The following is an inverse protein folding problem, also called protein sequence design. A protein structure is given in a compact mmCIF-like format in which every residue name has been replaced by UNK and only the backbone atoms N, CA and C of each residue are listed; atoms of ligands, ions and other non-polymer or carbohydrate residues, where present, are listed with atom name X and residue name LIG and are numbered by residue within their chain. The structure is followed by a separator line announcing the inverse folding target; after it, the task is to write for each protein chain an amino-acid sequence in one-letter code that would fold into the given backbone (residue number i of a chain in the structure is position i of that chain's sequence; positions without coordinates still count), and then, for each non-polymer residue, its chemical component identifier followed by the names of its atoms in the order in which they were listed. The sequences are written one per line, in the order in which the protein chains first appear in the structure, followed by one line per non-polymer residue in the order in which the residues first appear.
data_IF_119941587136
#
_entry.id   IF_119941587136
#
_cell.length_a   1.000
_cell.length_b   1.000
_cell.length_c   1.000
_cell.angle_alpha   90.00
_cell.angle_beta   90.00
_cell.angle_gamma   90.00
#
_symmetry.space_group_name_H-M   'P 1'
#
loop_
_entity.id
_entity.type
_entity.pdbx_description
1 polymer ?
#
# COMPACT_ATOMS: atom_id res chain seq x y z
N UNK A 1 30.38 -17.19 -33.64
CA UNK A 1 29.93 -18.35 -32.87
C UNK A 1 30.11 -17.81 -31.43
N UNK A 2 30.98 -17.21 -30.83
CA UNK A 2 31.21 -16.58 -29.86
C UNK A 2 29.87 -15.31 -29.26
N UNK A 3 30.06 -14.77 -30.07
CA UNK A 3 28.80 -13.61 -29.83
C UNK A 3 27.77 -14.26 -29.82
N UNK A 4 27.35 -15.21 -30.51
CA UNK A 4 25.98 -15.90 -30.55
C UNK A 4 26.19 -16.38 -29.50
N UNK A 5 26.70 -17.37 -28.70
CA UNK A 5 26.78 -17.49 -28.02
C UNK A 5 26.87 -17.01 -26.58
N UNK A 6 27.30 -15.77 -26.40
CA UNK A 6 27.16 -14.50 -25.68
C UNK A 6 26.09 -13.98 -25.26
N UNK A 7 25.17 -13.58 -26.86
CA UNK A 7 24.13 -13.41 -26.83
C UNK A 7 22.80 -14.06 -26.26
N UNK A 8 23.37 -15.69 -26.35
CA UNK A 8 22.34 -16.94 -25.72
C UNK A 8 22.85 -16.68 -24.45
N UNK A 9 23.76 -16.32 -23.77
CA UNK A 9 24.34 -16.39 -22.35
C UNK A 9 23.60 -15.16 -21.71
N UNK A 10 23.21 -13.77 -22.66
CA UNK A 10 22.29 -12.75 -22.05
C UNK A 10 20.73 -13.55 -22.07
N UNK A 11 20.68 -14.44 -21.08
CA UNK A 11 19.94 -15.68 -20.87
C UNK A 11 18.88 -14.15 -20.84
N UNK A 12 17.28 -15.23 -20.86
CA UNK A 12 16.25 -14.76 -20.25
C UNK A 12 16.60 -14.12 -18.79
N UNK A 13 16.33 -12.86 -18.37
CA UNK A 13 16.36 -12.86 -17.25
C UNK A 13 15.41 -13.14 -16.31
N UNK A 14 15.51 -14.60 -15.49
CA UNK A 14 14.80 -15.28 -14.80
C UNK A 14 14.03 -14.55 -14.32
N UNK A 15 12.57 -14.25 -14.34
CA UNK A 15 12.07 -13.41 -13.76
C UNK A 15 11.77 -13.83 -12.18
N UNK A 16 12.11 -13.19 -11.40
CA UNK A 16 12.01 -13.62 -9.55
C UNK A 16 10.75 -13.91 -9.51
N UNK A 17 10.29 -14.49 -7.89
CA UNK A 17 9.02 -15.09 -7.62
C UNK A 17 9.02 -13.91 -6.57
N UNK A 18 7.81 -13.34 -6.63
CA UNK A 18 7.18 -12.21 -6.00
C UNK A 18 5.93 -12.68 -4.92
N UNK A 19 5.69 -12.38 -3.49
CA UNK A 19 4.70 -12.80 -3.01
C UNK A 19 3.90 -10.95 -3.44
N UNK A 20 2.43 -11.64 -3.39
CA UNK A 20 1.89 -10.13 -3.20
C UNK A 20 0.97 -10.05 -2.28
N UNK A 21 0.95 -8.95 -1.34
CA UNK A 21 -0.08 -8.72 -0.35
C UNK A 21 -0.99 -7.69 -0.53
N UNK A 22 -1.94 -7.86 -1.42
CA UNK A 22 -2.76 -6.52 -1.87
C UNK A 22 -3.61 -5.78 -0.64
N UNK A 23 -3.73 -4.52 -1.25
CA UNK A 23 -5.02 -4.00 -0.10
C UNK A 23 -6.32 -4.01 -1.71
N UNK A 24 -7.32 -4.39 -1.34
CA UNK A 24 -8.58 -4.47 -1.73
C UNK A 24 -9.25 -3.24 -2.61
N UNK A 25 -10.29 -2.78 -2.99
CA UNK A 25 -10.92 -1.69 -3.51
C UNK A 25 -10.04 -1.59 -4.68
N UNK A 26 -9.94 0.13 -4.78
CA UNK A 26 -9.37 0.71 -5.37
C UNK A 26 -7.70 0.35 -5.81
N UNK A 27 -7.18 -0.04 -5.05
CA UNK A 27 -5.94 -0.14 -4.44
C UNK A 27 -5.60 -1.60 -5.59
N UNK A 28 -6.27 -2.37 -5.28
CA UNK A 28 -6.38 -3.80 -6.13
C UNK A 28 -6.38 -3.29 -7.61
N UNK A 29 -7.45 -2.90 -8.35
CA UNK A 29 -7.28 -2.51 -9.83
C UNK A 29 -6.10 -1.87 -10.23
N UNK A 30 -5.21 -1.13 -9.43
CA UNK A 30 -4.37 -0.75 -10.43
C UNK A 30 -3.03 -1.36 -10.05
N UNK A 31 -2.81 -2.03 -8.74
CA UNK A 31 -1.77 -3.15 -8.63
C UNK A 31 -1.87 -4.31 -9.67
N UNK A 32 -3.21 -4.52 -9.86
CA UNK A 32 -3.54 -5.53 -11.22
C UNK A 32 -2.55 -5.86 -12.13
N UNK A 33 -2.83 -4.59 -13.32
CA UNK A 33 -2.38 -3.88 -14.14
C UNK A 33 -0.94 -4.33 -14.55
N UNK A 34 -0.20 -3.89 -13.25
CA UNK A 34 1.25 -4.31 -12.99
C UNK A 34 1.82 -5.52 -12.64
N UNK A 35 0.98 -6.43 -11.80
CA UNK A 35 1.01 -7.78 -11.67
C UNK A 35 0.92 -8.65 -13.12
N UNK A 36 -0.05 -8.58 -14.04
CA UNK A 36 -0.29 -9.17 -15.49
C UNK A 36 0.87 -8.54 -16.51
N UNK A 37 1.62 -7.12 -16.02
CA UNK A 37 2.43 -6.70 -16.31
C UNK A 37 4.29 -7.93 -16.03
N UNK A 38 4.17 -7.87 -15.06
CA UNK A 38 5.47 -8.66 -14.13
C UNK A 38 5.59 -9.84 -14.64
N UNK A 39 4.19 -10.54 -14.85
CA UNK A 39 4.04 -12.19 -15.42
C UNK A 39 4.21 -12.06 -16.80
N UNK A 40 4.22 -11.19 -17.65
CA UNK A 40 4.91 -10.98 -19.08
C UNK A 40 5.68 -11.20 -19.19
N UNK A 41 6.68 -10.54 -18.14
CA UNK A 41 7.75 -10.23 -17.95
C UNK A 41 8.72 -11.36 -17.52
N UNK A 42 7.59 -12.69 -17.20
CA UNK A 42 8.90 -13.83 -16.95
C UNK A 42 8.66 -14.21 -15.34
N UNK A 43 8.03 -13.21 -14.38
CA UNK A 43 7.80 -13.54 -12.66
C UNK A 43 7.25 -14.27 -12.39
N UNK A 44 7.54 -15.25 -11.47
CA UNK A 44 5.88 -16.25 -11.03
C UNK A 44 5.64 -15.24 -9.81
N UNK A 45 4.31 -14.55 -9.82
CA UNK A 45 3.53 -13.81 -9.03
C UNK A 45 2.61 -14.90 -8.08
N UNK A 46 2.66 -14.78 -6.79
CA UNK A 46 2.06 -15.47 -5.61
C UNK A 46 1.19 -14.20 -5.03
N UNK A 47 -0.16 -14.58 -5.27
CA UNK A 47 -0.98 -13.48 -4.87
C UNK A 47 -1.94 -13.98 -3.27
N UNK A 48 -1.28 -13.32 -2.24
CA UNK A 48 -2.52 -13.76 -0.86
C UNK A 48 -3.60 -12.40 -0.98
N UNK A 49 -5.23 -13.39 -0.60
CA UNK A 49 -6.15 -12.67 -0.52
C UNK A 49 -6.98 -13.64 0.19
N UNK A 50 -7.47 -12.52 0.70
CA UNK A 50 -9.30 -13.14 1.77
C UNK A 50 -10.54 -13.66 0.80
N UNK A 51 -11.07 -14.43 1.48
CA UNK A 51 -11.95 -15.28 0.82
C UNK A 51 -13.11 -14.15 0.40
N UNK A 52 -13.77 -13.64 1.46
CA UNK A 52 -14.35 -12.09 0.61
C UNK A 52 -13.83 -11.25 0.68
N UNK A 53 -13.70 -10.08 -0.84
CA UNK A 53 -13.32 -9.05 -0.88
C UNK A 53 -14.42 -8.47 -2.13
N UNK A 54 -13.92 -6.97 -2.03
CA UNK A 54 -14.60 -6.44 -2.93
C UNK A 54 -14.80 -6.09 -4.99
N UNK A 55 -12.87 -6.44 -4.96
CA UNK A 55 -12.82 -6.62 -6.29
C UNK A 55 -11.65 -7.82 -6.19
N UNK A 56 -11.23 -8.21 -5.37
CA UNK A 56 -10.13 -9.40 -5.69
C UNK A 56 -11.06 -10.73 -5.82
N UNK A 57 -10.75 -11.36 -7.37
CA UNK A 57 -11.41 -12.14 -7.80
C UNK A 57 -10.01 -13.07 -8.52
N UNK A 58 -10.57 -14.67 -7.99
CA UNK A 58 -9.46 -15.73 -8.87
C UNK A 58 -8.78 -15.15 -10.10
N UNK A 59 -7.92 -15.34 -10.28
CA UNK A 59 -7.40 -15.34 -12.06
C UNK A 59 -6.69 -16.44 -12.09
N UNK A 60 -6.52 -16.98 -13.55
CA UNK A 60 -5.55 -17.81 -14.16
C UNK A 60 -4.05 -17.22 -14.66
N UNK A 61 -4.19 -15.80 -14.47
CA UNK A 61 -2.69 -15.60 -14.86
C UNK A 61 -1.52 -15.26 -13.50
N UNK A 62 -2.15 -15.57 -12.52
CA UNK A 62 -1.06 -15.77 -11.24
C UNK A 62 -1.35 -16.54 -10.14
N UNK A 63 -1.05 -17.28 -9.44
CA UNK A 63 -0.95 -17.97 -8.36
C UNK A 63 -2.00 -17.07 -7.38
N UNK A 64 -3.27 -17.76 -6.71
CA UNK A 64 -3.75 -17.07 -5.85
C UNK A 64 -4.05 -18.06 -4.59
N UNK A 65 -3.18 -17.57 -3.59
CA UNK A 65 -3.63 -18.05 -1.96
C UNK A 65 -4.58 -17.58 -1.13
N UNK A 66 -6.04 -18.24 -1.45
CA UNK A 66 -7.03 -17.32 -0.44
C UNK A 66 -7.12 -17.97 0.77
N UNK A 67 -7.48 -17.02 1.61
CA UNK A 67 -7.63 -17.50 3.33
C UNK A 67 -8.99 -17.07 3.97
N UNK A 68 -9.21 -17.91 4.95
CA UNK A 68 -11.08 -17.36 5.31
C UNK A 68 -11.06 -16.00 6.23
N UNK A 69 -12.17 -15.93 5.96
CA UNK A 69 -12.64 -14.52 7.13
C UNK A 69 -13.72 -14.09 8.14
N UNK A 70 -13.31 -13.66 9.32
CA UNK A 70 -14.70 -13.77 9.96
C UNK A 70 -15.83 -12.50 9.88
N UNK A 71 -16.18 -12.38 8.67
CA UNK A 71 -16.91 -11.60 8.30
C UNK A 71 -17.50 -11.72 6.43
N UNK A 72 -18.87 -11.31 6.33
CA UNK A 72 -19.34 -11.51 4.69
C UNK A 72 -19.12 -10.77 4.29
N UNK A 73 -19.79 -11.31 2.69
CA UNK A 73 -19.57 -9.93 1.60
C UNK A 73 -20.40 -8.43 2.47
N UNK A 74 -21.24 -8.67 2.94
CA UNK A 74 -22.76 -8.06 2.92
C UNK A 74 -22.16 -6.56 4.07
N UNK A 75 -21.11 -7.70 4.77
CA UNK A 75 -20.55 -6.38 6.29
C UNK A 75 -19.86 -5.94 5.52
N UNK A 76 -18.85 -6.52 4.83
CA UNK A 76 -17.70 -5.63 3.85
C UNK A 76 -18.58 -4.51 3.10
N UNK A 77 -19.09 -5.22 2.23
CA UNK A 77 -19.66 -3.76 1.30
C UNK A 77 -20.47 -2.30 2.22
N UNK A 78 -21.13 -3.23 3.28
CA UNK A 78 -21.70 -2.17 3.78
C UNK A 78 -20.51 -1.01 4.70
N UNK A 79 -19.82 -1.77 5.34
CA UNK A 79 -18.58 -0.83 5.75
C UNK A 79 -17.78 -0.05 4.81
N UNK A 80 -17.54 -0.95 3.63
CA UNK A 80 -16.90 0.42 2.82
C UNK A 80 -17.67 1.24 2.40
N UNK A 81 -19.01 1.05 1.47
CA UNK A 81 -20.12 2.23 1.34
C UNK A 81 -20.31 3.15 2.35
N UNK A 82 -20.58 2.72 3.73
CA UNK A 82 -20.36 3.64 5.07
C UNK A 82 -19.38 5.00 4.91
N UNK A 83 -18.12 4.40 4.50
CA UNK A 83 -16.96 4.96 4.53
C UNK A 83 -16.78 5.82 3.49
N UNK A 84 -17.38 5.39 2.59
CA UNK A 84 -17.39 6.28 1.45
C UNK A 84 -18.63 7.65 1.40
N UNK A 85 -19.72 7.15 1.98
CA UNK A 85 -20.46 7.97 2.16
C UNK A 85 -19.82 9.29 3.27
N UNK A 86 -19.36 8.27 4.36
CA UNK A 86 -18.68 9.91 5.25
C UNK A 86 -17.65 10.89 4.46
N UNK A 87 -17.31 10.39 4.02
CA UNK A 87 -15.29 11.12 3.11
C UNK A 87 -16.07 12.10 1.78
N UNK A 88 -17.41 11.95 1.29
CA UNK A 88 -18.05 12.60 0.30
C UNK A 88 -18.99 13.67 1.39
N UNK A 89 -19.19 13.50 2.36
CA UNK A 89 -20.41 14.50 3.28
C UNK A 89 -19.60 15.50 3.68
N UNK A 90 -20.82 16.51 3.49
CA UNK A 90 -20.36 18.01 3.79
C UNK A 90 -20.77 18.66 5.37
N UNK A 91 -19.75 19.27 5.72
CA UNK A 91 -20.19 19.79 7.39
C UNK A 91 -19.02 20.19 8.15
N UNK A 92 -18.79 20.96 9.26
CA UNK A 92 -17.88 21.64 9.55
C UNK A 92 -16.18 20.81 10.21
N UNK A 93 -15.11 21.43 9.96
CA UNK A 93 -14.26 20.70 9.83
C UNK A 93 -14.33 19.62 11.28
N UNK A 94 -14.92 19.80 12.49
CA UNK A 94 -15.01 18.68 13.34
C UNK A 94 -15.84 17.62 13.13
N UNK A 95 -17.28 18.09 12.81
CA UNK A 95 -18.03 17.08 12.25
C UNK A 95 -17.88 16.01 11.43
N UNK A 96 -17.22 16.56 10.37
CA UNK A 96 -15.94 15.61 9.53
C UNK A 96 -14.87 14.95 9.94
N UNK A 97 -14.13 15.46 10.61
CA UNK A 97 -13.29 14.66 11.39
C UNK A 97 -13.72 13.85 12.13
N UNK A 98 -14.54 14.00 13.43
CA UNK A 98 -15.19 12.81 14.31
C UNK A 98 -15.98 11.34 13.17
N UNK A 99 -16.57 11.84 12.03
CA UNK A 99 -17.58 10.89 10.79
C UNK A 99 -16.13 10.21 10.52
N UNK A 100 -15.27 10.77 9.72
CA UNK A 100 -13.57 9.76 9.05
C UNK A 100 -13.34 9.27 10.11
N UNK A 101 -13.01 9.81 11.10
CA UNK A 101 -12.29 8.85 12.24
C UNK A 101 -13.14 7.35 12.55
N UNK A 102 -14.37 7.56 13.28
CA UNK A 102 -15.28 6.79 13.23
C UNK A 102 -15.15 5.23 11.91
N UNK A 103 -15.41 5.92 10.61
CA UNK A 103 -15.04 5.06 9.36
C UNK A 103 -14.23 4.71 9.43
N UNK A 104 -13.06 4.93 9.80
CA UNK A 104 -11.55 4.68 9.50
C UNK A 104 -11.36 3.24 10.53
N UNK A 105 -11.89 3.78 11.73
CA UNK A 105 -11.64 2.89 13.08
C UNK A 105 -12.38 1.14 12.03
N UNK A 106 -13.32 1.55 11.55
CA UNK A 106 -14.31 0.32 11.20
C UNK A 106 -13.59 -0.32 10.16
N UNK A 107 -13.40 0.06 9.17
CA UNK A 107 -12.57 -0.40 8.11
C UNK A 107 -10.83 -0.78 8.44
N UNK A 108 -10.43 0.07 9.52
CA UNK A 108 -9.00 -0.52 9.94
C UNK A 108 -9.71 -1.81 10.66
N UNK A 109 -10.57 -2.35 11.51
CA UNK A 109 -10.75 -3.42 12.28
C UNK A 109 -10.86 -4.59 11.61
N UNK A 110 -11.51 -4.05 10.34
CA UNK A 110 -11.86 -5.41 8.87
C UNK A 110 -10.34 -5.80 8.71
N UNK A 111 -9.12 -4.18 8.27
CA UNK A 111 -8.35 -5.12 7.85
C UNK A 111 -7.31 -5.91 8.64
N UNK A 112 -7.43 -5.84 10.11
CA UNK A 112 -6.80 -5.99 11.02
C UNK A 112 -7.29 -7.75 11.40
N UNK A 113 -8.45 -7.70 11.57
CA UNK A 113 -9.47 -8.78 11.16
C UNK A 113 -9.01 -9.75 10.17
N UNK A 114 -8.82 -9.31 8.96
CA UNK A 114 -8.50 -10.35 7.95
C UNK A 114 -7.07 -10.34 8.08
N UNK A 115 -6.05 -9.48 8.50
CA UNK A 115 -4.49 -9.55 8.76
C UNK A 115 -4.42 -11.02 9.64
N UNK A 116 -5.23 -10.84 10.75
CA UNK A 116 -5.04 -11.49 11.75
C UNK A 116 -5.38 -13.17 11.56
N UNK A 117 -6.41 -13.37 10.73
CA UNK A 117 -6.80 -14.61 9.72
C UNK A 117 -5.64 -14.95 9.19
N UNK A 118 -4.86 -13.95 8.63
CA UNK A 118 -3.51 -14.74 7.86
C UNK A 118 -2.64 -15.54 8.55
N UNK A 119 -2.23 -14.42 9.49
CA UNK A 119 -0.70 -14.36 10.48
C UNK A 119 -1.48 -15.64 11.73
N UNK A 120 -2.54 -15.99 11.53
CA UNK A 120 -2.75 -17.63 12.22
C UNK A 120 -2.99 -18.92 11.58
N UNK A 121 -2.70 -18.04 9.98
CA UNK A 121 -2.75 -19.90 9.23
C UNK A 121 -1.83 -20.34 9.33
N UNK A 122 -1.77 -21.71 9.71
CA UNK A 122 -0.39 -22.19 10.09
C UNK A 122 0.14 -22.53 8.73
N UNK A 123 -0.99 -23.27 7.72
CA UNK A 123 -0.31 -23.75 6.59
C UNK A 123 -0.26 -22.87 5.35
N UNK A 124 -1.20 -21.98 5.68
CA UNK A 124 -0.86 -20.73 4.51
C UNK A 124 1.07 -20.18 5.33
N UNK A 125 1.17 -19.75 6.44
CA UNK A 125 2.20 -19.25 6.76
C UNK A 125 3.76 -20.33 6.52
N UNK A 126 3.62 -21.55 6.56
CA UNK A 126 4.46 -22.67 6.50
C UNK A 126 4.74 -22.96 4.92
N UNK A 127 3.56 -22.70 3.96
CA UNK A 127 3.46 -22.84 2.54
C UNK A 127 4.36 -21.04 2.34
N UNK A 128 4.14 -20.31 2.90
CA UNK A 128 5.45 -18.75 2.32
C UNK A 128 6.51 -18.91 3.01
N UNK A 129 7.16 -20.05 3.98
CA UNK A 129 8.69 -20.07 4.13
C UNK A 129 8.62 -20.95 4.00
N UNK A 130 8.35 -21.94 3.25
CA UNK A 130 9.31 -23.33 2.30
C UNK A 130 9.29 -22.18 1.05
N UNK A 131 8.33 -21.86 0.61
CA UNK A 131 8.30 -22.11 -0.97
C UNK A 131 9.25 -20.25 -1.47
N UNK A 132 10.43 -19.95 -0.68
CA UNK A 132 11.20 -18.97 -1.42
C UNK A 132 11.06 -17.71 -2.49
N UNK A 133 10.82 -16.69 -1.64
CA UNK A 133 10.37 -15.49 -2.24
C UNK A 133 11.47 -14.80 -2.33
N UNK A 134 11.58 -13.74 -3.41
CA UNK A 134 13.17 -12.95 -3.86
C UNK A 134 12.34 -11.54 -3.28
N UNK A 135 11.19 -11.20 -3.18
CA UNK A 135 10.48 -10.04 -2.79
C UNK A 135 9.24 -9.95 -2.63
N UNK A 136 8.47 -8.77 -2.01
CA UNK A 136 7.28 -8.95 -1.07
C UNK A 136 6.91 -7.79 -1.76
N UNK A 137 5.57 -7.76 -2.59
CA UNK A 137 5.34 -6.16 -3.16
C UNK A 137 3.50 -6.27 -2.49
N UNK A 138 3.23 -4.89 -2.14
CA UNK A 138 2.27 -4.63 -1.14
C UNK A 138 1.92 -3.45 -1.14
N UNK A 139 0.71 -2.35 -0.81
CA UNK A 139 0.50 -1.67 -0.29
C UNK A 139 0.69 -1.47 1.26
N UNK A 140 1.45 -0.35 1.69
CA UNK A 140 1.54 -0.15 3.05
C UNK A 140 0.78 0.76 3.56
N UNK A 141 -0.21 0.84 2.91
CA UNK A 141 -1.53 1.62 3.70
C UNK A 141 -2.13 0.78 4.81
N UNK A 142 -2.22 -0.76 4.53
CA UNK A 142 -2.73 -1.95 5.34
C UNK A 142 -1.58 -3.00 5.77
N UNK A 143 -0.80 -2.21 7.15
CA UNK A 143 0.42 -2.73 6.75
C UNK A 143 0.46 -4.55 7.07
N UNK A 144 -0.20 -5.30 7.19
CA UNK A 144 0.05 -6.40 7.36
C UNK A 144 0.99 -7.53 6.33
N UNK A 145 1.33 -6.50 4.84
CA UNK A 145 2.77 -7.01 4.13
C UNK A 145 3.72 -6.66 4.43
N UNK A 146 4.09 -5.36 5.18
CA UNK A 146 5.46 -5.21 6.27
C UNK A 146 5.57 -6.38 7.06
N UNK A 147 4.57 -6.77 8.08
CA UNK A 147 4.45 -7.76 8.79
C UNK A 147 4.90 -8.96 8.26
N UNK A 148 4.36 -9.68 7.57
CA UNK A 148 4.79 -10.82 6.67
C UNK A 148 6.19 -10.52 5.95
N UNK A 149 6.35 -9.67 5.39
CA UNK A 149 7.52 -9.31 5.18
C UNK A 149 9.22 -9.47 5.85
N UNK A 150 8.63 -8.74 7.02
CA UNK A 150 9.57 -9.08 8.49
C UNK A 150 9.79 -9.87 8.44
N UNK A 151 8.74 -11.50 8.67
CA UNK A 151 8.55 -12.59 9.51
C UNK A 151 9.54 -13.19 8.09
N UNK A 152 9.32 -13.25 7.18
CA UNK A 152 10.21 -13.90 5.89
C UNK A 152 10.87 -13.36 5.66
N UNK A 153 11.59 -12.23 6.50
CA UNK A 153 13.19 -11.94 5.75
C UNK A 153 12.90 -11.59 4.39
N UNK A 154 11.82 -10.63 3.82
CA UNK A 154 11.87 -10.36 2.43
C UNK A 154 12.49 -8.83 1.63
N UNK A 155 12.89 -8.47 0.86
CA UNK A 155 12.78 -6.56 0.18
C UNK A 155 11.28 -6.97 0.71
N UNK A 156 11.31 -5.47 0.54
CA UNK A 156 9.95 -5.19 0.52
C UNK A 156 9.68 -3.85 -0.85
N UNK A 157 8.92 -4.25 -1.87
CA UNK A 157 8.47 -3.32 -2.68
C UNK A 157 6.81 -2.65 -2.59
N UNK A 158 6.94 -1.55 -2.02
CA UNK A 158 5.89 -0.48 -1.74
C UNK A 158 5.09 0.07 -2.89
N UNK A 159 4.14 -0.52 -3.03
CA UNK A 159 3.14 0.30 -4.37
C UNK A 159 1.77 1.14 -3.66
N UNK A 160 2.26 2.35 -3.60
CA UNK A 160 1.79 3.05 -2.50
C UNK A 160 1.16 4.21 -3.40
N UNK A 161 0.02 5.19 -2.95
CA UNK A 161 -0.13 7.09 -3.28
C UNK A 161 0.91 7.64 -2.18
N UNK A 162 0.28 6.97 -1.02
CA UNK A 162 0.67 7.45 -0.33
C UNK A 162 0.19 6.98 1.08
N UNK A 163 1.40 7.02 2.32
CA UNK A 163 0.50 6.92 3.49
C UNK A 163 -0.29 7.72 4.72
N UNK A 164 -1.29 7.47 5.19
CA UNK A 164 -1.65 8.64 5.83
C UNK A 164 -0.82 9.22 7.12
N UNK A 165 -1.03 10.33 7.68
CA UNK A 165 -0.11 11.25 8.64
C UNK A 165 0.99 11.50 8.35
N UNK A 166 2.14 11.30 6.41
CA UNK A 166 3.25 11.27 6.48
C UNK A 166 3.74 10.09 6.78
N UNK A 167 3.62 9.25 7.31
CA UNK A 167 4.43 7.80 7.76
C UNK A 167 5.24 7.50 6.85
N UNK A 168 4.59 7.55 5.36
CA UNK A 168 6.00 7.01 4.27
C UNK A 168 6.98 8.26 4.02
N UNK A 169 6.50 9.80 4.18
CA UNK A 169 7.75 10.18 4.10
C UNK A 169 8.83 10.50 5.85
N UNK A 170 8.18 9.59 6.43
CA UNK A 170 9.08 9.42 7.97
C UNK A 170 9.66 8.59 7.67
N UNK A 171 8.85 7.09 7.14
CA UNK A 171 9.51 6.28 6.73
C UNK A 171 11.20 6.38 5.78
N UNK A 172 10.58 6.79 5.06
CA UNK A 172 11.79 6.70 3.64
C UNK A 172 13.09 8.21 3.85
N UNK A 173 12.38 8.39 5.44
CA UNK A 173 13.44 9.77 5.66
C UNK A 173 13.47 11.37 4.44
N UNK A 174 11.96 11.00 3.93
CA UNK A 174 11.85 11.80 2.93
C UNK A 174 11.55 13.33 3.34
N UNK A 175 12.27 14.41 3.13
CA UNK A 175 11.87 15.88 3.46
C UNK A 175 10.52 16.16 3.09
N UNK A 176 10.19 17.01 3.80
CA UNK A 176 8.05 17.23 3.54
C UNK A 176 8.16 18.72 4.04
N UNK A 177 8.61 19.59 3.49
CA UNK A 177 8.19 20.73 4.26
C UNK A 177 7.07 21.78 3.54
N UNK A 178 6.49 22.23 4.97
CA UNK A 178 5.44 22.79 4.57
C UNK A 178 5.11 24.34 4.07
N UNK A 179 6.59 24.56 4.44
CA UNK A 179 7.16 26.06 3.51
C UNK A 179 6.01 26.24 1.96
N UNK A 180 6.20 25.16 1.47
CA UNK A 180 5.90 24.62 -0.23
C UNK A 180 5.30 23.92 -0.76
N UNK A 181 5.46 22.63 0.18
CA UNK A 181 4.60 21.32 0.70
C UNK A 181 3.33 21.60 0.73
N UNK A 182 1.95 21.67 -0.17
CA UNK A 182 0.58 21.91 0.65
C UNK A 182 0.02 20.45 1.19
N UNK A 183 -0.38 20.58 2.76
CA UNK A 183 -1.01 19.25 3.66
C UNK A 183 -2.28 18.99 3.37
N UNK A 184 -2.68 18.09 3.05
CA UNK A 184 -4.43 17.89 2.71
C UNK A 184 -5.28 18.49 3.97
N UNK A 185 -6.57 18.97 2.65
CA UNK A 185 -7.24 19.71 3.80
C UNK A 185 -7.28 20.90 3.59
N UNK A 186 -5.68 21.54 3.17
CA UNK A 186 -5.66 23.38 3.27
C UNK A 186 -6.36 23.86 1.81
N UNK A 187 -6.18 23.15 0.86
CA UNK A 187 -6.82 23.40 -0.60
C UNK A 187 -5.44 24.72 -1.01
N UNK A 188 -4.64 24.27 -0.41
CA UNK A 188 -3.42 25.30 -1.18
C UNK A 188 -2.58 24.51 -2.34
N UNK A 189 -1.73 25.43 -2.75
CA UNK A 189 -0.60 25.40 -4.13
C UNK A 189 0.66 25.05 -3.40
N UNK A 190 1.94 24.79 -4.19
CA UNK A 190 2.83 24.90 -3.80
C UNK A 190 3.39 26.49 -4.19
N UNK A 191 2.22 27.33 -4.31
CA UNK A 191 2.42 28.62 -4.19
C UNK A 191 1.39 29.34 -2.88
N UNK A 192 2.05 29.56 -1.92
CA UNK A 192 1.93 29.93 -0.11
C UNK A 192 2.27 31.36 0.09
N UNK A 193 1.28 32.47 0.22
CA UNK A 193 1.54 33.43 1.20
C UNK A 193 1.97 32.94 2.22
N UNK A 194 2.56 33.93 3.10
CA UNK A 194 3.02 33.83 4.58
C UNK A 194 1.88 33.06 5.80
N UNK A 195 0.56 33.58 5.14
CA UNK A 195 -0.45 33.22 6.44
C UNK A 195 -0.58 31.76 5.87
N UNK A 196 -0.73 31.64 4.58
CA UNK A 196 -1.23 30.15 3.95
C UNK A 196 -0.24 28.94 4.45
N UNK A 197 0.96 29.72 4.46
CA UNK A 197 2.26 28.57 4.97
C UNK A 197 2.26 28.61 6.19
N UNK A 198 1.93 29.33 7.40
CA UNK A 198 1.48 29.72 8.99
C UNK A 198 0.27 28.56 8.96
N UNK A 199 -0.84 28.63 8.30
CA UNK A 199 -2.08 27.68 8.09
C UNK A 199 -1.41 26.17 7.36
N UNK A 200 -0.47 25.94 7.15
CA UNK A 200 -0.26 24.69 6.14
C UNK A 200 0.80 24.00 7.13
N UNK A 201 1.44 25.00 7.96
CA UNK A 201 2.27 24.27 9.09
C UNK A 201 1.21 23.62 10.29
N UNK A 202 0.01 24.13 10.54
CA UNK A 202 -0.65 24.16 11.50
C UNK A 202 -1.72 22.84 11.36
N UNK A 203 -1.94 22.80 10.04
CA UNK A 203 -2.37 21.16 9.53
C UNK A 203 -1.53 19.93 9.71
N UNK A 204 -0.07 20.60 9.92
CA UNK A 204 1.32 19.50 10.04
C UNK A 204 0.74 18.80 11.35
N UNK A 205 0.53 19.24 12.34
CA UNK A 205 0.95 19.25 13.35
C UNK A 205 -0.30 17.91 14.00
N UNK A 206 -1.81 18.00 13.55
CA UNK A 206 -2.55 17.00 13.71
C UNK A 206 -2.58 15.58 13.39
N UNK A 207 -1.63 15.60 11.80
CA UNK A 207 -1.05 13.97 11.45
C UNK A 207 -0.61 13.52 12.40
N UNK A 208 0.30 13.80 13.52
CA UNK A 208 1.15 12.80 14.46
C UNK A 208 -0.01 12.03 15.43
N UNK A 209 -1.16 12.73 15.96
CA UNK A 209 -2.11 12.02 16.91
C UNK A 209 -2.99 11.67 15.71
N UNK A 210 -3.52 11.85 15.23
CA UNK A 210 -4.40 10.85 14.21
C UNK A 210 -3.99 9.71 13.95
N UNK A 211 -3.24 9.05 13.79
CA UNK A 211 -2.49 8.25 12.61
C UNK A 211 -2.19 6.94 13.91
N UNK A 212 -2.33 7.17 14.84
CA UNK A 212 -1.97 5.76 16.54
C UNK A 212 -3.04 4.74 16.55
N UNK A 213 -4.58 5.73 16.03
CA UNK A 213 -5.75 4.66 16.31
C UNK A 213 -5.95 3.46 14.97
N UNK A 214 -5.07 4.16 14.12
CA UNK A 214 -5.51 3.71 12.58
C UNK A 214 -4.42 2.06 12.47
N UNK A 215 -3.36 2.58 13.04
CA UNK A 215 -1.97 1.81 12.64
C UNK A 215 -1.52 1.38 14.13
N UNK A 216 -1.86 1.61 15.38
CA UNK A 216 -2.02 0.81 16.62
C UNK A 216 -2.37 -0.73 16.76
N UNK A 217 -3.19 -0.86 16.48
CA UNK A 217 -3.86 -2.73 16.09
C UNK A 217 -2.88 -3.08 15.30
N UNK A 218 -2.48 -2.42 14.64
CA UNK A 218 -1.54 -3.01 13.38
C UNK A 218 -0.16 -3.35 14.38
N UNK A 219 0.52 -2.17 15.34
CA UNK A 219 1.43 -2.67 15.74
C UNK A 219 1.54 -3.79 16.67
N UNK A 220 0.06 -3.69 17.37
CA UNK A 220 -0.34 -4.36 18.42
C UNK A 220 0.40 -6.17 17.78
N UNK A 221 -0.92 -6.27 16.74
CA UNK A 221 -0.58 -7.53 15.87
C UNK A 221 0.52 -8.28 15.43
N UNK A 222 1.60 -7.11 14.78
CA UNK A 222 2.76 -7.11 14.15
C UNK A 222 3.67 -7.56 15.70
N UNK A 223 3.53 -6.96 16.67
CA UNK A 223 4.39 -7.12 17.91
C UNK A 223 4.37 -9.01 18.67
N UNK A 224 2.65 -8.97 18.31
CA UNK A 224 1.75 -10.84 19.07
C UNK A 224 2.98 -11.49 18.22
N UNK A 225 2.37 -11.27 16.88
CA UNK A 225 3.39 -12.51 15.31
C UNK A 225 4.62 -12.61 15.47
N UNK A 226 5.37 -11.67 15.74
CA UNK A 226 7.09 -11.22 15.66
C UNK A 226 7.43 -11.76 16.64
N UNK A 227 7.10 -11.93 18.07
CA UNK A 227 7.32 -11.91 19.18
C UNK A 227 8.41 -10.70 19.67
N UNK A 228 8.15 -9.72 19.71
CA UNK A 228 8.90 -8.28 19.60
C UNK A 228 8.04 -7.32 19.63
N UNK A 229 8.59 -6.49 20.45
CA UNK A 229 7.83 -4.97 20.29
C UNK A 229 8.67 -4.04 18.91
N UNK A 230 7.48 -3.95 18.26
CA UNK A 230 7.76 -3.44 16.77
C UNK A 230 6.89 -2.05 16.95
N UNK A 231 7.36 -0.68 15.99
CA UNK A 231 6.05 -0.14 15.58
C UNK A 231 6.01 -0.58 14.09
N UNK A 232 4.21 0.27 13.55
CA UNK A 232 4.61 -0.04 11.46
C UNK A 232 5.46 1.05 10.67
N UNK A 233 5.63 1.97 11.79
CA UNK A 233 6.87 2.77 11.16
C UNK A 233 8.35 2.04 10.92
N UNK A 234 8.95 1.46 12.23
CA UNK A 234 9.77 0.40 12.24
C UNK A 234 9.84 -0.42 11.02
N UNK A 235 8.49 -1.18 10.77
CA UNK A 235 8.44 -2.18 9.47
C UNK A 235 7.99 -1.34 8.24
N UNK A 236 7.73 -0.17 8.30
CA UNK A 236 7.68 0.59 6.95
C UNK A 236 9.47 1.07 6.46
N UNK A 237 10.12 1.61 7.53
CA UNK A 237 11.38 1.72 6.95
C UNK A 237 12.09 0.70 6.14
N UNK A 238 11.74 -0.55 6.18
CA UNK A 238 12.25 -1.69 5.41
C UNK A 238 11.88 -1.73 3.77
N UNK A 239 11.74 -0.70 3.88
CA UNK A 239 10.77 -0.25 2.34
C UNK A 239 12.10 -0.52 1.14
N UNK A 240 12.66 -1.51 0.54
CA UNK A 240 13.84 -1.67 -0.46
C UNK A 240 13.79 -0.58 -1.77
N UNK A 241 11.96 -0.52 -2.10
CA UNK A 241 12.05 0.36 -3.35
C UNK A 241 10.16 0.69 -3.25
N UNK A 242 10.32 2.06 -3.46
CA UNK A 242 9.01 2.67 -3.70
C UNK A 242 8.18 2.96 -4.97
N UNK A 243 7.37 2.59 -4.95
CA UNK A 243 6.06 2.82 -6.59
C UNK A 243 5.11 3.30 -6.42
N UNK A 244 5.47 5.29 -6.20
CA UNK A 244 4.27 5.55 -5.99
C UNK A 244 3.42 5.76 -7.09
N UNK A 245 2.40 5.80 -7.29
CA UNK A 245 1.11 6.32 -8.00
C UNK A 245 0.66 7.64 -8.34
N UNK A 246 2.04 8.75 -8.86
CA UNK A 246 1.74 10.01 -8.83
C UNK A 246 2.58 10.14 -10.11
N UNK A 247 1.64 11.60 -10.53
CA UNK A 247 2.68 11.63 -11.92
C UNK A 247 3.06 13.50 -11.76
N UNK A 248 4.44 13.48 -11.74
CA UNK A 248 4.95 15.11 -11.79
C UNK A 248 4.28 16.07 -12.34
N UNK A 249 3.77 15.76 -13.73
CA UNK A 249 2.65 16.62 -14.13
C UNK A 249 1.80 17.17 -13.54
N UNK A 250 1.38 15.88 -12.49
CA UNK A 250 -0.25 15.89 -11.75
C UNK A 250 -0.14 16.53 -10.13
N UNK A 251 1.39 16.68 -10.15
CA UNK A 251 0.99 16.58 -8.06
C UNK A 251 2.37 17.76 -7.91
N UNK A 252 2.12 18.38 -6.94
CA UNK A 252 3.06 19.84 -6.96
C UNK A 252 4.52 19.19 -6.81
N UNK A 253 5.33 20.03 -6.58
CA UNK A 253 7.04 19.49 -6.66
C UNK A 253 6.89 19.44 -5.28
N UNK A 254 7.83 18.35 -4.68
CA UNK A 254 8.38 17.56 -3.54
C UNK A 254 9.10 17.24 -3.38
N UNK A 255 10.05 17.32 -2.79
CA UNK A 255 11.46 15.86 -2.29
C UNK A 255 11.22 14.70 -2.87
N UNK A 256 12.47 13.97 -3.63
CA UNK A 256 11.61 12.52 -3.77
C UNK A 256 13.27 11.68 -3.30
N UNK A 257 13.40 10.45 -2.67
CA UNK A 257 14.51 9.69 -2.69
C UNK A 257 15.02 8.84 -3.56
N UNK A 258 15.99 8.59 -3.58
CA UNK A 258 16.58 7.58 -5.24
C UNK A 258 15.80 6.61 -5.15
N UNK A 259 15.17 6.03 -4.00
CA UNK A 259 15.24 4.66 -4.00
C UNK A 259 13.11 4.59 -4.55
N UNK A 260 12.51 5.73 -4.30
CA UNK A 260 11.04 6.46 -4.91
C UNK A 260 10.98 6.47 -6.85
N UNK A 261 10.30 5.92 -7.30
CA UNK A 261 10.04 5.54 -8.90
C UNK A 261 8.42 6.14 -9.00
N UNK A 262 7.92 7.32 -9.08
CA UNK A 262 6.74 7.58 -9.88
C UNK A 262 6.42 7.33 -10.67
N UNK A 263 5.41 6.39 -10.30
CA UNK A 263 4.72 5.38 -11.62
C UNK A 263 3.05 5.70 -11.95
N UNK A 264 3.02 6.71 -12.49
CA UNK A 264 1.85 7.55 -12.54
C UNK A 264 1.27 6.68 -14.16
N UNK A 265 0.09 7.00 -14.00
CA UNK A 265 -0.78 6.13 -14.68
C UNK A 265 -0.84 5.16 -15.35
N UNK A 266 0.18 4.31 -14.09
CA UNK A 266 -0.21 2.84 -14.66
C UNK A 266 -1.80 1.44 -14.52
N UNK A 267 -2.84 2.55 -14.10
CA UNK A 267 -4.12 2.02 -14.33
C UNK A 267 -4.54 2.63 -15.91
N UNK A 268 -4.48 3.30 -16.46
CA UNK A 268 -4.60 3.39 -17.36
C UNK A 268 -3.89 2.38 -18.43
N UNK A 269 -5.03 1.63 -18.69
CA UNK A 269 -5.07 0.13 -20.14
C UNK A 269 -4.49 1.24 -21.40
N UNK A 270 -3.75 0.88 -22.28
CA UNK A 270 -3.75 1.01 -23.36
C UNK A 270 -4.63 0.79 -24.42
N UNK A 271 -6.04 2.04 -24.36
CA UNK A 271 -6.99 1.99 -25.36
C UNK A 271 -5.74 2.20 -26.83
N UNK A 272 -5.70 1.10 -27.16
CA UNK A 272 -5.19 1.29 -28.73
C UNK A 272 -6.18 2.37 -29.58
N UNK A 273 -5.14 3.55 -29.56
CA UNK A 273 -5.89 4.77 -30.49
C UNK A 273 -6.13 4.15 -31.79
N UNK A 274 -7.16 4.06 -32.31
CA UNK A 274 -7.53 3.86 -33.68
C UNK A 274 -6.85 4.89 -34.91
N UNK A 275 -6.22 4.62 -34.79
CA UNK A 275 -5.51 5.44 -36.37
C UNK A 275 -6.27 4.68 -37.73
#
# INVERSE_FOLDING_TARGET
ARLVVLLSLLGLAAGGKLLVVPVDGSHWLSLREVLDSLQQRGHEVVVLAPEVSLHIKPSKNFVMKMYPVPYTQEEMEKEFQAFLQISFEEGSFLSRFLKVYEGMKRITALGVSSCKQLLKNQELIRYLEENQFDALLTDPVVPCGLILAEHLSLPSVYFLRGVPCGLDFEAAQCPSPPSYVPRGFTQHTDHMTFFQRVRNLLYDFPNVFLCDFAFEPFAELASEFLHRDVTVLDLLRQGSVWLLRVEFVLDYPRPLMPNIIPIGGVHCAHKKLTQ
#
